data_IF_468427393065
#
_entry.id   IF_468427393065
#
_cell.length_a   1.000
_cell.length_b   1.000
_cell.length_c   1.000
_cell.angle_alpha   90.00
_cell.angle_beta   90.00
_cell.angle_gamma   90.00
#
_symmetry.space_group_name_H-M   'P 1'
#
loop_
_entity.id
_entity.type
_entity.pdbx_description
1 polymer ?
#
# COMPACT_ATOMS: atom_id res chain seq x y z
N UNK A 1 -12.95 -30.64 22.39
CA UNK A 1 -13.33 -29.62 21.57
C UNK A 1 -14.01 -30.65 20.30
N UNK A 2 -13.71 -31.99 20.01
CA UNK A 2 -14.29 -32.35 19.21
C UNK A 2 -15.83 -32.85 18.99
N UNK A 3 -16.42 -32.91 20.93
CA UNK A 3 -17.20 -32.97 21.41
C UNK A 3 -17.79 -32.00 21.74
N UNK A 4 -17.73 -30.50 21.45
CA UNK A 4 -18.41 -29.12 20.77
C UNK A 4 -18.42 -28.92 19.15
N UNK A 5 -18.40 -29.91 18.54
CA UNK A 5 -18.49 -29.92 17.19
C UNK A 5 -17.37 -28.88 16.49
N UNK A 6 -16.50 -28.40 16.71
CA UNK A 6 -15.32 -27.91 16.35
C UNK A 6 -14.43 -28.75 15.73
N UNK A 7 -13.87 -28.16 14.81
CA UNK A 7 -12.33 -29.16 14.17
C UNK A 7 -11.28 -29.74 15.11
N UNK A 8 -10.71 -30.62 15.44
CA UNK A 8 -9.79 -31.27 16.12
C UNK A 8 -8.51 -30.18 16.22
N UNK A 9 -7.66 -29.96 16.59
CA UNK A 9 -5.98 -28.93 16.77
C UNK A 9 -5.50 -30.16 16.34
N UNK A 10 -4.67 -30.90 15.64
CA UNK A 10 -3.68 -31.78 15.38
C UNK A 10 -2.10 -31.02 15.51
N UNK A 11 -2.09 -29.81 15.56
CA UNK A 11 -0.61 -29.25 15.47
C UNK A 11 -0.73 -27.88 15.97
N UNK A 12 0.50 -27.48 16.59
CA UNK A 12 0.41 -25.70 16.70
C UNK A 12 1.65 -25.50 16.48
N UNK A 13 1.24 -24.44 15.54
CA UNK A 13 2.66 -23.90 14.43
C UNK A 13 3.09 -22.25 15.04
N UNK A 14 4.38 -22.08 15.76
CA UNK A 14 4.74 -20.95 16.44
C UNK A 14 5.80 -20.61 15.52
N UNK A 15 5.00 -18.74 15.28
CA UNK A 15 5.35 -17.72 14.24
C UNK A 15 6.58 -17.10 15.02
N UNK A 16 7.31 -16.10 14.09
CA UNK A 16 7.69 -15.04 14.87
C UNK A 16 8.70 -15.14 16.19
N UNK A 17 9.35 -16.19 15.79
CA UNK A 17 10.66 -16.63 17.39
C UNK A 17 11.69 -15.76 16.43
N UNK A 18 11.84 -14.72 16.88
CA UNK A 18 13.15 -14.15 16.62
C UNK A 18 13.55 -13.07 16.97
N UNK A 19 14.72 -12.08 17.21
CA UNK A 19 14.84 -10.83 17.41
C UNK A 19 14.43 -10.00 16.80
N UNK A 20 13.79 -8.73 17.08
CA UNK A 20 13.06 -7.23 16.33
C UNK A 20 14.45 -7.09 15.53
N UNK A 21 14.48 -6.27 14.42
CA UNK A 21 15.28 -5.76 13.59
C UNK A 21 15.78 -4.89 14.53
N UNK A 22 17.31 -4.99 14.26
CA UNK A 22 18.20 -3.67 15.08
C UNK A 22 17.66 -2.62 14.49
N UNK A 23 17.41 -1.96 13.70
CA UNK A 23 16.76 -0.86 13.03
C UNK A 23 15.86 -1.19 11.87
N UNK A 24 15.03 -0.21 11.73
CA UNK A 24 13.99 -0.14 10.17
C UNK A 24 14.40 1.65 9.77
N UNK A 25 14.32 0.81 8.06
CA UNK A 25 14.50 2.24 7.44
C UNK A 25 13.55 2.83 6.60
N UNK A 26 12.91 3.84 6.26
CA UNK A 26 12.07 4.25 4.71
C UNK A 26 12.35 5.45 4.81
N UNK A 27 12.18 5.62 3.46
CA UNK A 27 12.09 7.04 2.50
C UNK A 27 10.65 7.61 3.08
N UNK A 28 9.65 7.27 3.40
CA UNK A 28 8.16 7.48 3.54
C UNK A 28 8.60 8.49 4.58
N UNK A 29 7.89 9.34 4.77
CA UNK A 29 7.29 10.49 5.93
C UNK A 29 6.06 9.89 6.96
N UNK A 30 5.13 9.24 5.73
CA UNK A 30 3.99 8.98 6.78
C UNK A 30 3.25 7.37 6.82
N UNK A 31 2.93 7.03 7.19
CA UNK A 31 2.32 6.10 6.46
C UNK A 31 0.84 5.91 7.18
N UNK A 32 0.13 5.32 5.96
CA UNK A 32 -1.33 5.37 6.67
C UNK A 32 -1.90 3.72 6.06
N UNK A 33 -2.27 3.63 7.60
CA UNK A 33 -2.80 1.80 7.08
C UNK A 33 -3.14 1.30 8.24
N UNK A 34 -4.33 0.45 8.32
CA UNK A 34 -4.75 -0.14 9.80
C UNK A 34 -3.85 -1.84 9.89
N UNK A 35 -2.88 -2.02 9.04
CA UNK A 35 -2.41 -3.33 9.55
C UNK A 35 -1.11 -3.00 10.69
N UNK A 36 -1.31 -4.33 11.56
CA UNK A 36 -0.10 -4.05 13.22
C UNK A 36 0.85 -3.46 12.25
N UNK A 37 1.48 -4.98 11.60
CA UNK A 37 2.80 -5.04 11.43
C UNK A 37 2.90 -3.88 10.80
N UNK A 38 2.30 -3.21 9.83
CA UNK A 38 2.87 -1.90 9.05
C UNK A 38 3.12 -0.76 9.79
N UNK A 39 2.17 -0.96 10.93
CA UNK A 39 2.39 0.81 12.09
C UNK A 39 3.11 0.17 12.91
N UNK A 40 3.78 -1.30 13.04
CA UNK A 40 4.98 -1.32 14.24
C UNK A 40 6.28 -1.06 13.00
N UNK A 41 5.95 -1.23 12.18
CA UNK A 41 7.60 -1.04 11.43
C UNK A 41 7.89 0.49 11.51
N UNK A 42 6.55 1.39 10.72
CA UNK A 42 6.53 2.85 10.99
C UNK A 42 6.92 3.07 11.83
N UNK A 43 6.82 2.74 13.24
CA UNK A 43 6.85 2.99 14.54
C UNK A 43 8.43 3.25 14.97
N UNK A 44 8.74 1.77 14.12
CA UNK A 44 10.31 1.54 14.29
C UNK A 44 10.92 2.46 13.54
N UNK A 45 10.87 2.79 12.46
CA UNK A 45 11.37 3.56 11.49
C UNK A 45 10.93 5.20 11.79
N UNK A 46 10.21 5.46 13.10
CA UNK A 46 10.37 7.02 13.16
C UNK A 46 9.31 7.15 12.72
N UNK A 47 8.30 7.03 11.75
CA UNK A 47 7.30 7.65 10.70
C UNK A 47 5.82 8.02 11.37
N UNK A 48 5.80 9.13 11.09
CA UNK A 48 4.23 9.50 11.64
C UNK A 48 2.88 8.58 10.93
N UNK A 49 2.00 7.86 12.16
CA UNK A 49 0.89 7.84 11.02
C UNK A 49 0.06 8.95 10.58
N UNK A 50 -0.49 9.12 9.38
CA UNK A 50 -1.12 9.99 9.05
C UNK A 50 -2.29 9.87 9.54
N UNK A 51 -2.69 10.83 10.93
CA UNK A 51 -4.07 11.30 11.54
C UNK A 51 -4.44 11.70 10.42
N UNK A 52 -6.34 12.14 10.66
CA UNK A 52 -6.65 11.88 9.65
C UNK A 52 -7.29 13.31 9.02
N UNK A 53 -6.09 14.09 9.00
CA UNK A 53 -6.02 15.55 8.22
C UNK A 53 -5.05 15.52 8.01
N UNK A 54 -4.05 14.91 7.44
CA UNK A 54 -3.04 15.22 7.09
C UNK A 54 -2.73 14.72 5.88
N UNK A 55 -2.89 15.80 4.47
CA UNK A 55 -2.80 15.77 3.27
C UNK A 55 -1.65 14.53 2.50
N UNK A 56 -1.58 13.56 2.42
CA UNK A 56 -0.52 12.39 1.60
C UNK A 56 0.01 13.04 0.48
N UNK A 57 -0.55 14.12 -0.07
CA UNK A 57 -0.04 14.91 -1.40
C UNK A 57 1.16 15.88 -1.01
N UNK A 58 0.95 16.21 0.21
CA UNK A 58 2.25 17.16 0.65
C UNK A 58 3.78 16.65 1.19
N UNK A 59 3.75 15.05 1.90
CA UNK A 59 4.80 14.73 1.35
C UNK A 59 4.63 13.05 1.43
N UNK A 60 6.11 12.49 1.20
CA UNK A 60 6.20 10.64 0.70
C UNK A 60 5.76 10.40 1.88
N UNK A 61 4.29 9.42 1.11
CA UNK A 61 3.12 8.68 1.84
C UNK A 61 3.85 7.33 1.44
N UNK A 62 2.89 6.49 2.39
CA UNK A 62 2.77 5.21 2.05
C UNK A 62 1.16 4.77 2.17
N UNK A 63 0.32 4.62 1.38
CA UNK A 63 -0.90 4.16 1.66
C UNK A 63 -1.08 3.04 1.77
N UNK A 64 -1.37 1.67 2.50
CA UNK A 64 -2.36 0.67 2.34
C UNK A 64 -3.69 0.55 2.42
N UNK A 65 -4.00 0.00 0.80
CA UNK A 65 -4.99 0.01 0.35
C UNK A 65 -5.22 -1.45 0.42
N UNK A 66 -4.78 -2.69 1.01
CA UNK A 66 -4.95 -4.21 1.09
C UNK A 66 -6.59 -4.11 1.76
N UNK A 67 -6.71 -3.42 2.33
CA UNK A 67 -8.51 -3.44 3.05
C UNK A 67 -9.67 -3.35 2.02
N UNK A 68 -9.27 -2.68 0.83
CA UNK A 68 -10.29 -2.22 -0.28
C UNK A 68 -10.37 -3.35 -1.21
N UNK A 69 -10.89 -4.46 -0.43
CA UNK A 69 -11.24 -5.64 -1.42
C UNK A 69 -12.32 -5.46 -2.75
N UNK A 70 -13.06 -4.48 -2.98
CA UNK A 70 -13.90 -4.43 -3.94
C UNK A 70 -13.28 -3.53 -4.91
N UNK A 71 -13.05 -4.07 -5.98
CA UNK A 71 -12.07 -3.83 -7.00
C UNK A 71 -12.53 -2.48 -7.51
N UNK A 72 -14.08 -1.97 -7.55
CA UNK A 72 -14.81 -0.77 -7.89
C UNK A 72 -14.51 0.60 -7.15
N UNK A 73 -14.26 -0.01 -5.80
CA UNK A 73 -13.95 0.85 -4.40
C UNK A 73 -12.82 1.33 -4.50
N UNK A 74 -11.70 0.56 -5.24
CA UNK A 74 -10.72 0.30 -4.79
C UNK A 74 -10.11 1.27 -5.99
N UNK A 75 -11.16 1.36 -7.45
CA UNK A 75 -10.36 1.95 -8.41
C UNK A 75 -10.96 3.73 -8.23
N UNK A 76 -12.35 3.99 -8.19
CA UNK A 76 -12.77 5.06 -8.02
C UNK A 76 -12.94 5.93 -6.56
N UNK A 77 -12.79 4.76 -5.46
CA UNK A 77 -12.33 5.48 -4.36
C UNK A 77 -10.81 6.53 -4.18
N UNK A 78 -10.41 5.34 -4.28
CA UNK A 78 -8.80 5.44 -3.90
C UNK A 78 -7.50 5.62 -5.22
N UNK A 79 -7.96 5.24 -6.20
CA UNK A 79 -6.71 5.15 -7.32
C UNK A 79 -7.13 6.24 -8.05
N UNK A 80 -8.14 6.89 -8.69
CA UNK A 80 -8.59 7.96 -9.66
C UNK A 80 -8.85 9.40 -9.04
N UNK A 81 -8.48 9.26 -7.93
CA UNK A 81 -8.16 10.55 -6.91
C UNK A 81 -6.74 10.92 -7.14
N UNK A 82 -6.74 9.92 -6.70
CA UNK A 82 -4.68 10.10 -7.05
C UNK A 82 -4.05 10.12 -8.78
N UNK A 83 -4.85 9.59 -9.47
CA UNK A 83 -4.49 9.61 -10.88
C UNK A 83 -4.58 11.09 -11.30
N UNK A 84 -5.73 11.63 -11.12
CA UNK A 84 -6.37 12.91 -10.89
C UNK A 84 -5.31 13.75 -10.67
N UNK A 85 -4.80 13.55 -8.97
CA UNK A 85 -4.10 14.18 -8.64
C UNK A 85 -2.41 14.30 -9.27
N UNK A 86 -2.19 13.34 -9.76
CA UNK A 86 -0.85 13.32 -10.76
C UNK A 86 -1.03 14.50 -12.24
N UNK A 87 -1.93 14.34 -12.73
CA UNK A 87 -2.60 14.87 -14.00
C UNK A 87 -2.80 16.41 -14.08
N UNK A 88 -3.24 16.99 -12.07
CA UNK A 88 -3.47 17.95 -12.09
C UNK A 88 -2.10 19.01 -11.53
N UNK A 89 -1.13 18.14 -11.24
CA UNK A 89 0.34 18.28 -10.95
C UNK A 89 0.78 18.61 -9.02
N UNK A 90 -0.83 17.86 -8.83
CA UNK A 90 -0.72 18.26 -7.16
C UNK A 90 0.31 16.93 -6.61
N UNK A 91 0.51 15.81 -7.42
CA UNK A 91 1.52 14.89 -6.91
C UNK A 91 2.42 14.76 -8.42
N UNK A 92 3.31 14.39 -7.94
CA UNK A 92 4.57 14.20 -8.50
C UNK A 92 4.97 13.16 -9.52
N UNK A 93 4.74 12.49 -8.71
CA UNK A 93 4.96 10.42 -8.83
C UNK A 93 3.96 9.71 -8.23
N UNK A 94 2.83 8.71 -8.53
CA UNK A 94 2.37 7.81 -8.08
C UNK A 94 2.38 6.55 -8.42
N UNK A 95 2.78 5.63 -7.12
CA UNK A 95 3.68 4.28 -7.13
C UNK A 95 2.76 3.12 -7.05
N UNK A 96 1.90 2.40 -7.85
CA UNK A 96 0.93 1.48 -7.38
C UNK A 96 1.87 0.19 -7.23
N UNK A 97 1.91 -0.42 -6.09
CA UNK A 97 2.55 -1.52 -5.99
C UNK A 97 1.72 -3.14 -5.83
N UNK A 98 1.54 -3.83 -6.28
CA UNK A 98 -0.05 -5.02 -6.04
C UNK A 98 1.01 -5.99 -5.54
N UNK A 99 0.03 -6.79 -4.80
CA UNK A 99 0.71 -8.10 -4.19
C UNK A 99 1.34 -9.38 -4.99
N UNK A 100 1.05 -9.40 -6.41
CA UNK A 100 1.77 -10.04 -7.40
C UNK A 100 3.10 -9.87 -7.85
N UNK A 101 3.47 -8.81 -7.32
CA UNK A 101 4.53 -8.45 -7.47
C UNK A 101 4.59 -7.04 -8.58
N UNK A 102 3.83 -7.10 -9.45
CA UNK A 102 3.09 -5.56 -10.89
C UNK A 102 3.23 -4.26 -9.74
N UNK A 103 4.55 -3.88 -10.51
CA UNK A 103 4.60 -1.91 -9.77
C UNK A 103 4.67 -1.08 -11.22
N UNK A 104 3.88 -0.27 -10.98
CA UNK A 104 3.34 1.20 -12.09
C UNK A 104 3.76 2.32 -11.35
N UNK A 105 5.01 2.92 -12.25
CA UNK A 105 4.82 3.91 -11.78
C UNK A 105 4.27 4.86 -12.64
N UNK A 106 3.71 5.74 -11.91
CA UNK A 106 2.94 6.94 -13.09
C UNK A 106 3.30 8.22 -12.88
N UNK A 107 4.22 9.48 -13.46
CA UNK A 107 5.28 10.32 -13.04
C UNK A 107 3.82 11.54 -14.40
N UNK A 108 4.33 12.93 -13.89
CA UNK A 108 3.52 13.70 -14.35
C UNK A 108 4.30 13.99 -15.75
N UNK A 109 5.50 13.51 -16.20
CA UNK A 109 6.35 13.82 -18.07
C UNK A 109 6.01 12.75 -18.31
N UNK A 110 5.55 11.32 -18.12
CA UNK A 110 5.01 10.69 -18.97
C UNK A 110 3.83 10.74 -19.98
N UNK A 111 2.81 11.53 -19.81
CA UNK A 111 2.06 12.51 -20.74
C UNK A 111 2.48 12.73 -22.01
N UNK A 112 3.93 13.04 -22.00
CA UNK A 112 3.92 13.33 -23.23
C UNK A 112 4.73 12.23 -24.28
N UNK A 113 4.69 11.19 -23.59
CA UNK A 113 5.26 9.95 -24.48
C UNK A 113 3.85 8.88 -25.37
N UNK A 114 3.51 9.85 -26.19
CA UNK A 114 2.03 9.53 -27.07
C UNK A 114 2.51 8.53 -28.03
N UNK A 115 4.06 8.15 -28.15
CA UNK A 115 4.55 7.20 -28.81
C UNK A 115 4.46 5.38 -28.44
N UNK A 116 4.26 5.81 -27.01
CA UNK A 116 3.72 4.29 -26.12
C UNK A 116 2.02 4.43 -26.56
N UNK A 117 1.71 2.54 -27.25
CA UNK A 117 0.31 2.41 -26.57
C UNK A 117 -0.20 2.24 -25.76
N UNK A 118 -1.25 2.56 -25.53
CA UNK A 118 -1.57 2.28 -24.17
C UNK A 118 -1.97 0.57 -24.09
N UNK A 119 -1.41 -0.16 -22.78
CA UNK A 119 -1.56 -1.98 -22.74
C UNK A 119 -3.23 -1.92 -22.71
N UNK A 120 -3.09 -3.27 -23.57
CA UNK A 120 -4.56 -3.46 -23.71
C UNK A 120 -4.63 -4.01 -22.36
N UNK A 121 -4.55 -5.22 -22.12
CA UNK A 121 -4.34 -6.03 -21.13
C UNK A 121 -3.32 -5.83 -19.78
N UNK A 122 -3.72 -6.04 -18.77
CA UNK A 122 -2.43 -6.23 -17.66
C UNK A 122 -2.12 -7.28 -17.01
N UNK A 123 -2.61 -8.15 -17.84
CA UNK A 123 -2.34 -9.47 -18.23
C UNK A 123 -1.06 -9.73 -19.44
N UNK A 124 0.04 -9.58 -18.29
CA UNK A 124 1.60 -9.95 -18.86
C UNK A 124 2.18 -10.24 -17.99
#
# INVERSE_FOLDING_TARGET
RVAAGKPAVNSLWFWGAGAPPEFVRTRYKQVKGKDIVLRALAGAAGVVEAGGDTNPQEVDALVDLRPLRVLDKLANDAVQPLLQAVRTRELECLTLDFEDGAIFVLRRDQRWRFWRRPLAKLDQ
#
